data_IF_353452177885
#
_entry.id   IF_353452177885
#
_cell.length_a   1.000
_cell.length_b   1.000
_cell.length_c   1.000
_cell.angle_alpha   90.00
_cell.angle_beta   90.00
_cell.angle_gamma   90.00
#
_symmetry.space_group_name_H-M   'P 1'
#
loop_
_entity.id
_entity.type
_entity.pdbx_description
1 polymer ?
#
# COMPACT_ATOMS: atom_id res chain seq x y z
N UNK A 1 25.16 -9.98 7.50
CA UNK A 1 25.04 -9.32 6.04
C UNK A 1 24.76 -10.78 4.90
N UNK A 2 23.75 -10.37 4.49
CA UNK A 2 23.79 -11.61 3.38
C UNK A 2 24.25 -11.11 2.21
N UNK A 3 25.60 -12.01 1.62
CA UNK A 3 26.26 -11.49 0.67
C UNK A 3 25.11 -11.27 -0.71
N UNK A 4 25.17 -10.44 -1.46
CA UNK A 4 24.51 -10.13 -3.13
C UNK A 4 24.24 -11.25 -3.73
N UNK A 5 24.75 -12.17 -3.65
CA UNK A 5 25.59 -13.34 -4.82
C UNK A 5 23.98 -14.55 -4.46
N UNK A 6 23.40 -13.79 -3.43
CA UNK A 6 21.73 -14.47 -3.76
C UNK A 6 20.63 -14.60 -4.40
N UNK A 7 20.70 -13.46 -5.21
CA UNK A 7 20.03 -13.38 -6.65
C UNK A 7 19.93 -14.73 -7.21
N UNK A 8 21.46 -14.86 -7.79
CA UNK A 8 21.41 -16.05 -9.24
C UNK A 8 21.18 -17.48 -8.41
N UNK A 9 20.28 -17.80 -7.48
CA UNK A 9 20.78 -19.68 -6.94
C UNK A 9 19.18 -19.34 -6.40
N UNK A 10 18.63 -20.16 -6.62
CA UNK A 10 17.36 -20.84 -5.90
C UNK A 10 17.77 -21.14 -4.55
N UNK A 11 17.69 -20.46 -3.53
CA UNK A 11 17.93 -19.93 -2.00
C UNK A 11 17.00 -21.74 -1.41
N UNK A 12 16.12 -22.30 -2.63
CA UNK A 12 15.58 -23.62 -1.49
C UNK A 12 17.00 -25.19 -2.24
N UNK A 13 18.16 -24.29 -2.59
CA UNK A 13 19.29 -25.39 -3.50
C UNK A 13 20.01 -25.32 -2.75
N UNK A 14 20.57 -24.36 -1.63
CA UNK A 14 21.16 -23.78 -0.59
C UNK A 14 21.76 -24.54 0.56
N UNK A 15 22.79 -25.82 0.74
CA UNK A 15 23.41 -26.47 1.66
C UNK A 15 23.86 -26.25 2.52
N UNK A 16 24.02 -26.26 3.82
CA UNK A 16 25.48 -25.92 4.56
C UNK A 16 25.44 -27.03 5.46
N UNK A 17 27.07 -27.41 5.45
CA UNK A 17 26.88 -28.56 6.78
C UNK A 17 27.27 -28.19 7.98
N UNK A 18 25.99 -28.38 8.70
CA UNK A 18 26.22 -28.07 10.45
C UNK A 18 27.75 -29.09 10.87
N UNK A 19 28.83 -28.35 11.35
CA UNK A 19 29.77 -28.96 12.11
C UNK A 19 29.68 -29.42 13.30
N UNK A 20 28.77 -28.55 13.94
CA UNK A 20 28.47 -29.16 15.55
C UNK A 20 27.43 -30.23 15.99
N UNK A 21 27.20 -30.90 14.79
CA UNK A 21 26.94 -32.14 15.00
C UNK A 21 27.94 -33.43 14.70
N UNK A 22 27.63 -34.63 15.38
CA UNK A 22 29.01 -35.83 14.80
C UNK A 22 28.14 -37.11 14.56
N UNK A 23 27.91 -37.45 12.97
CA UNK A 23 28.29 -36.86 12.14
C UNK A 23 27.93 -35.85 11.29
N UNK A 24 28.67 -34.64 10.71
CA UNK A 24 28.39 -33.83 10.32
C UNK A 24 26.73 -33.55 9.92
N UNK A 25 25.75 -33.08 9.58
CA UNK A 25 24.44 -32.97 8.99
C UNK A 25 24.33 -32.01 7.95
N UNK A 26 23.95 -32.27 7.10
CA UNK A 26 23.69 -31.04 5.75
C UNK A 26 21.94 -30.66 6.15
N UNK A 27 21.84 -29.19 6.14
CA UNK A 27 21.26 -28.37 6.54
C UNK A 27 20.78 -27.43 5.04
N UNK A 28 19.38 -27.61 5.14
CA UNK A 28 19.13 -26.25 3.61
C UNK A 28 18.77 -25.46 4.09
N UNK A 29 19.18 -24.11 3.66
CA UNK A 29 18.78 -22.78 3.91
C UNK A 29 17.23 -22.76 3.75
N UNK A 30 16.40 -21.96 4.91
CA UNK A 30 15.37 -21.65 4.93
C UNK A 30 15.04 -19.94 4.10
N UNK A 31 14.34 -19.67 3.54
CA UNK A 31 13.81 -18.53 3.16
C UNK A 31 12.69 -17.61 3.79
N UNK A 32 13.00 -16.87 4.20
CA UNK A 32 11.85 -15.97 5.56
C UNK A 32 11.25 -14.93 4.82
N UNK A 33 11.63 -14.53 3.96
CA UNK A 33 11.69 -13.19 2.97
C UNK A 33 10.51 -12.66 2.59
N UNK A 34 9.48 -13.88 2.16
CA UNK A 34 7.96 -13.58 1.76
C UNK A 34 7.18 -13.52 2.90
N UNK A 35 8.10 -14.55 4.15
CA UNK A 35 7.06 -14.51 5.49
C UNK A 35 7.44 -12.90 6.21
N UNK A 36 8.60 -12.38 5.84
CA UNK A 36 8.47 -11.32 6.84
C UNK A 36 7.72 -10.30 5.77
N UNK A 37 7.31 -10.05 4.49
CA UNK A 37 6.86 -9.14 4.12
C UNK A 37 5.57 -9.30 4.30
N UNK A 38 4.73 -10.53 4.29
CA UNK A 38 3.42 -10.70 5.07
C UNK A 38 2.72 -10.59 6.59
N UNK A 39 3.73 -10.64 7.30
CA UNK A 39 3.93 -10.25 8.66
C UNK A 39 3.91 -8.66 8.46
N UNK A 40 5.19 -7.84 7.69
CA UNK A 40 4.79 -6.96 7.93
C UNK A 40 3.24 -6.06 7.38
N UNK A 41 2.71 -6.84 6.36
CA UNK A 41 1.65 -6.34 5.35
C UNK A 41 0.47 -6.19 6.80
N UNK A 42 0.64 -7.73 7.42
CA UNK A 42 -0.61 -8.15 8.28
C UNK A 42 -0.57 -7.10 9.25
N UNK A 43 0.85 -6.64 10.20
CA UNK A 43 0.55 -5.38 11.10
C UNK A 43 0.17 -3.97 10.73
N UNK A 44 0.74 -3.69 9.40
CA UNK A 44 0.05 -2.56 8.88
C UNK A 44 -1.93 -2.63 8.90
N UNK A 45 -2.03 -3.90 8.03
CA UNK A 45 -3.41 -3.84 7.86
C UNK A 45 -4.41 -3.89 9.58
N UNK A 46 -3.59 -4.31 10.78
CA UNK A 46 -4.31 -4.22 11.66
C UNK A 46 -4.05 -2.80 12.36
N UNK A 47 -3.31 -1.87 12.31
CA UNK A 47 -3.26 -0.56 12.55
C UNK A 47 -4.74 0.07 12.63
N UNK A 48 -5.45 -0.56 11.06
CA UNK A 48 -6.52 -0.19 11.16
C UNK A 48 -7.50 -1.07 11.48
N UNK A 49 -7.60 -1.80 12.41
CA UNK A 49 -8.69 -2.64 12.84
C UNK A 49 -9.86 -2.84 13.02
N UNK A 50 -10.09 -1.39 13.26
CA UNK A 50 -11.76 -1.07 12.96
C UNK A 50 -12.63 -0.88 12.19
N UNK A 51 -11.53 -0.77 11.20
CA UNK A 51 -12.25 -1.23 9.77
C UNK A 51 -13.37 -2.40 9.63
N UNK A 52 -12.60 -2.97 10.40
CA UNK A 52 -12.97 -4.47 9.57
C UNK A 52 -13.86 -5.17 10.87
N UNK A 53 -14.31 -6.84 10.49
CA UNK A 53 -15.18 -7.73 11.52
C UNK A 53 -13.86 -8.06 12.59
N UNK A 54 -15.16 -7.77 14.01
CA UNK A 54 -13.89 -8.74 14.48
C UNK A 54 -13.43 -9.92 14.53
N UNK A 55 -14.46 -10.80 14.55
CA UNK A 55 -14.06 -12.04 13.86
C UNK A 55 -13.02 -12.33 12.88
N UNK A 56 -12.94 -11.57 11.71
CA UNK A 56 -12.03 -11.60 11.03
C UNK A 56 -10.38 -10.96 11.21
N UNK A 57 -10.87 -10.12 12.15
CA UNK A 57 -10.01 -9.55 12.63
C UNK A 57 -8.85 -10.28 13.55
N UNK A 58 -9.90 -11.00 14.38
CA UNK A 58 -8.90 -12.39 15.42
C UNK A 58 -8.23 -13.34 14.76
N UNK A 59 -8.65 -13.53 13.29
CA UNK A 59 -8.21 -14.68 12.49
C UNK A 59 -7.00 -13.85 11.65
N UNK A 60 -6.67 -12.95 11.96
CA UNK A 60 -5.43 -12.32 11.24
C UNK A 60 -4.47 -12.29 12.40
N UNK A 61 -5.00 -11.90 13.45
CA UNK A 61 -3.92 -11.69 15.04
C UNK A 61 -3.63 -13.21 15.15
N UNK A 62 -4.25 -14.52 15.09
CA UNK A 62 -3.96 -15.96 15.14
C UNK A 62 -3.18 -16.40 14.74
N UNK A 63 -3.30 -15.89 12.88
CA UNK A 63 -2.05 -16.70 11.75
C UNK A 63 -1.29 -15.35 12.42
N UNK A 64 -0.98 -14.35 12.53
CA UNK A 64 0.61 -13.50 12.75
C UNK A 64 1.19 -13.97 13.66
N UNK A 65 0.53 -14.15 15.22
CA UNK A 65 1.42 -14.93 16.03
C UNK A 65 1.87 -16.13 15.75
N UNK A 66 1.22 -17.21 14.75
CA UNK A 66 1.70 -18.36 14.41
C UNK A 66 2.77 -18.40 13.63
N UNK A 67 2.62 -17.33 12.34
CA UNK A 67 3.58 -17.12 11.41
C UNK A 67 5.01 -15.97 11.94
N UNK A 68 4.54 -15.85 13.40
CA UNK A 68 6.20 -14.70 14.07
C UNK A 68 6.73 -15.85 15.03
N UNK A 69 5.97 -16.53 15.68
CA UNK A 69 6.58 -17.96 16.18
C UNK A 69 7.07 -18.77 15.16
N UNK A 70 6.91 -19.10 13.87
CA UNK A 70 7.77 -19.88 12.90
C UNK A 70 8.79 -18.84 12.30
N UNK A 71 8.73 -17.72 12.40
CA UNK A 71 10.13 -16.97 12.31
C UNK A 71 11.23 -17.28 13.09
N UNK A 72 10.97 -17.44 14.44
CA UNK A 72 12.25 -17.73 15.40
C UNK A 72 12.02 -19.29 16.02
N UNK A 73 11.86 -20.40 14.85
CA UNK A 73 11.32 -21.74 15.69
C UNK A 73 12.52 -22.13 14.26
N UNK A 74 13.72 -22.60 15.31
CA UNK A 74 15.02 -23.27 14.65
C UNK A 74 14.92 -24.31 14.03
N UNK A 75 13.58 -24.84 14.08
CA UNK A 75 13.77 -26.44 13.38
C UNK A 75 12.54 -26.56 12.16
N UNK A 76 12.00 -24.91 12.21
CA UNK A 76 11.02 -25.03 11.19
C UNK A 76 11.62 -25.52 9.74
N UNK A 77 11.17 -26.26 8.99
CA UNK A 77 11.44 -26.64 7.33
C UNK A 77 10.91 -25.29 6.39
N UNK A 78 10.71 -25.26 4.74
CA UNK A 78 10.55 -24.62 3.98
C UNK A 78 9.27 -24.76 4.00
N UNK A 79 8.73 -25.97 4.27
CA UNK A 79 7.45 -26.13 4.02
C UNK A 79 6.71 -25.68 5.20
N UNK A 80 7.00 -25.38 5.98
CA UNK A 80 6.18 -24.99 7.17
C UNK A 80 6.08 -23.65 7.11
N UNK A 81 6.86 -23.29 6.44
CA UNK A 81 7.34 -21.26 6.76
C UNK A 81 6.42 -21.14 5.68
N UNK A 82 5.97 -21.58 4.23
CA UNK A 82 5.38 -21.40 3.57
C UNK A 82 4.12 -21.77 3.66
N UNK A 83 3.97 -22.32 4.21
CA UNK A 83 2.81 -22.85 4.87
C UNK A 83 1.95 -22.09 5.97
N UNK A 84 2.77 -21.47 6.58
CA UNK A 84 1.99 -20.51 7.70
C UNK A 84 2.26 -19.29 7.04
N UNK A 85 2.94 -18.78 6.25
CA UNK A 85 3.12 -17.81 5.26
C UNK A 85 1.69 -17.48 4.47
N UNK A 86 1.05 -18.91 3.88
CA UNK A 86 0.36 -18.03 3.08
C UNK A 86 -1.31 -18.35 4.09
N UNK A 87 -0.75 -19.37 5.37
CA UNK A 87 -2.57 -19.13 5.84
C UNK A 87 -2.23 -17.64 6.67
N UNK A 88 -1.54 -16.80 6.81
CA UNK A 88 -1.44 -15.23 7.28
C UNK A 88 -1.99 -14.32 5.88
N UNK A 89 -1.33 -14.95 4.97
CA UNK A 89 -1.72 -14.22 3.74
C UNK A 89 -3.07 -14.43 3.29
N UNK A 90 -3.78 -15.50 3.63
CA UNK A 90 -5.25 -15.85 3.18
C UNK A 90 -5.88 -15.30 4.61
N UNK A 91 -5.41 -15.48 5.75
CA UNK A 91 -6.17 -14.60 6.99
C UNK A 91 -6.50 -13.04 6.32
N UNK A 92 -5.50 -12.38 5.86
CA UNK A 92 -5.18 -10.52 5.46
C UNK A 92 -6.72 -10.68 4.02
N UNK A 93 -6.50 -11.39 3.56
CA UNK A 93 -7.08 -11.47 2.20
C UNK A 93 -8.69 -11.50 2.43
N UNK A 94 -9.13 -12.61 3.60
CA UNK A 94 -10.39 -12.86 3.92
C UNK A 94 -10.70 -11.64 5.08
N UNK A 95 -9.92 -10.80 5.36
CA UNK A 95 -10.78 -9.54 5.98
C UNK A 95 -12.22 -8.66 5.68
N UNK A 96 -12.80 -8.91 6.35
CA UNK A 96 -14.59 -8.47 5.61
C UNK A 96 -14.34 -6.68 6.24
N UNK A 97 -14.81 -6.36 5.81
CA UNK A 97 -15.20 -4.26 5.88
C UNK A 97 -16.07 -4.21 6.38
N UNK A 98 -16.29 -3.24 7.63
CA UNK A 98 -17.54 -2.86 8.29
C UNK A 98 -18.43 -2.17 7.40
N UNK A 99 -18.35 -1.49 6.47
CA UNK A 99 -18.91 -0.26 5.54
C UNK A 99 -20.10 -1.08 4.75
N UNK A 100 -21.37 0.54 5.38
CA UNK A 100 -22.26 -0.13 4.59
C UNK A 100 -22.42 0.51 3.33
N UNK A 101 -21.48 1.37 2.61
CA UNK A 101 -21.42 2.51 1.65
C UNK A 101 -21.80 1.30 0.69
N UNK A 102 -21.93 1.98 -0.20
CA UNK A 102 -22.23 1.66 -1.97
C UNK A 102 -20.63 2.13 -2.51
N UNK A 103 -19.86 1.76 -2.75
CA UNK A 103 -18.96 2.59 -3.91
C UNK A 103 -19.25 2.86 -5.13
N UNK A 104 -20.76 2.27 -5.47
CA UNK A 104 -20.99 2.78 -7.05
C UNK A 104 -22.22 4.11 -6.91
N UNK A 105 -22.48 4.30 -5.69
CA UNK A 105 -23.46 5.96 -5.08
C UNK A 105 -22.57 6.82 -4.30
N UNK A 106 -21.90 6.82 -4.18
CA UNK A 106 -21.05 7.11 -3.43
C UNK A 106 -21.04 9.11 -3.85
N UNK A 107 -21.24 10.02 -2.88
CA UNK A 107 -21.72 11.13 -2.64
C UNK A 107 -20.84 11.98 -3.00
N UNK A 108 -20.35 13.35 -3.77
CA UNK A 108 -19.09 14.28 -3.48
C UNK A 108 -18.37 14.21 -2.11
N UNK A 109 -17.47 14.21 -2.13
CA UNK A 109 -17.09 14.41 -0.69
C UNK A 109 -15.47 13.58 -0.71
N UNK A 110 -14.71 13.32 0.62
CA UNK A 110 -13.84 12.93 1.00
C UNK A 110 -14.13 11.53 1.85
N UNK A 111 -13.43 10.40 1.49
CA UNK A 111 -13.47 9.20 1.91
C UNK A 111 -12.15 8.55 2.84
N UNK A 112 -12.10 7.75 3.47
CA UNK A 112 -10.95 7.14 3.78
C UNK A 112 -11.22 5.07 3.21
N UNK A 113 -10.81 4.67 2.75
CA UNK A 113 -10.31 3.18 2.27
C UNK A 113 -9.23 2.43 1.84
N UNK A 114 -9.14 1.34 2.84
CA UNK A 114 -8.09 0.51 2.79
C UNK A 114 -7.84 -0.16 1.32
N UNK A 115 -6.43 -0.05 1.35
CA UNK A 115 -5.83 -0.46 -0.16
C UNK A 115 -5.05 -1.85 0.67
N UNK A 116 -4.25 -2.93 -0.28
CA UNK A 116 -3.49 -3.92 0.07
C UNK A 116 -2.08 -4.15 -1.22
N UNK A 117 -0.92 -4.05 -1.37
CA UNK A 117 -0.35 -4.03 -2.36
C UNK A 117 -0.11 -5.60 -2.98
N UNK A 118 -0.49 -6.24 -3.40
CA UNK A 118 -0.32 -7.34 -4.22
C UNK A 118 0.68 -7.50 -5.15
N UNK A 119 1.26 -9.24 -5.13
CA UNK A 119 2.01 -9.12 -5.96
C UNK A 119 0.95 -9.38 -7.45
N UNK A 120 1.87 -9.01 -8.13
CA UNK A 120 0.71 -8.93 -9.66
C UNK A 120 0.34 -10.59 -9.88
N UNK A 121 -0.85 -10.67 -9.95
CA UNK A 121 -2.31 -11.49 -9.86
C UNK A 121 -2.14 -12.64 -8.49
N UNK A 122 -1.29 -12.28 -8.03
CA UNK A 122 -1.50 -13.28 -6.69
C UNK A 122 -2.22 -12.46 -5.53
N UNK A 123 -2.57 -12.90 -4.16
CA UNK A 123 -3.09 -12.50 -3.40
C UNK A 123 -2.08 -12.11 -2.02
N UNK A 124 -0.80 -12.77 -2.76
CA UNK A 124 0.27 -12.20 -1.39
C UNK A 124 0.62 -10.76 -1.50
N UNK A 125 1.09 -10.29 -0.28
CA UNK A 125 1.65 -9.35 -0.33
C UNK A 125 2.74 -9.06 -0.90
N UNK A 126 3.35 -7.85 -2.19
CA UNK A 126 4.33 -7.57 -2.63
C UNK A 126 5.05 -6.94 -1.64
N UNK A 127 6.44 -6.58 -1.96
CA UNK A 127 7.40 -5.58 -1.37
C UNK A 127 6.94 -4.24 -0.72
N UNK A 128 6.24 -3.68 -1.51
CA UNK A 128 5.95 -2.44 -1.71
C UNK A 128 4.87 -2.18 -0.67
N UNK A 129 4.16 -3.65 0.10
CA UNK A 129 3.19 -3.50 1.22
C UNK A 129 3.59 -2.39 2.09
N UNK A 130 4.65 -2.84 2.39
CA UNK A 130 5.31 -2.25 3.64
C UNK A 130 6.14 -0.59 3.29
N UNK A 131 5.89 -0.33 2.14
CA UNK A 131 5.90 1.14 1.61
C UNK A 131 4.96 1.92 1.70
N UNK A 132 3.69 1.16 1.52
CA UNK A 132 2.64 1.93 1.51
C UNK A 132 1.87 1.83 2.85
N UNK A 133 1.14 3.09 2.97
CA UNK A 133 0.28 3.09 4.38
C UNK A 133 -1.06 2.27 3.98
N UNK A 134 -1.39 1.54 5.03
CA UNK A 134 -3.29 0.60 4.30
C UNK A 134 -4.13 1.24 3.86
N UNK A 135 -4.50 2.69 4.46
CA UNK A 135 -5.57 3.16 4.29
C UNK A 135 -5.31 4.38 3.31
N UNK A 136 -5.92 4.59 2.35
CA UNK A 136 -5.68 5.81 0.84
C UNK A 136 -6.62 6.56 1.21
N UNK A 137 -6.95 7.69 0.95
CA UNK A 137 -8.10 9.13 0.78
C UNK A 137 -8.63 8.90 -0.95
N UNK A 138 -9.56 8.12 -0.41
CA UNK A 138 -10.81 8.46 -1.70
C UNK A 138 -11.71 9.73 -2.52
N UNK A 139 -11.25 10.52 -3.39
CA UNK A 139 -11.99 11.76 -3.30
C UNK A 139 -12.85 11.79 -4.56
N UNK A 140 -14.56 11.82 -4.11
CA UNK A 140 -15.12 12.09 -5.28
C UNK A 140 -15.63 13.43 -5.51
N UNK A 141 -15.50 13.59 -6.97
CA UNK A 141 -16.16 15.47 -7.63
C UNK A 141 -17.15 14.51 -9.01
N UNK A 142 -17.90 14.80 -8.64
CA UNK A 142 -19.48 14.76 -9.92
C UNK A 142 -19.12 12.84 -10.35
N UNK A 143 -18.49 13.11 -11.22
CA UNK A 143 -17.91 11.64 -11.88
C UNK A 143 -16.41 11.02 -12.41
N UNK A 144 -15.78 12.22 -11.52
CA UNK A 144 -14.23 11.54 -11.05
C UNK A 144 -14.47 11.05 -9.46
N UNK A 145 -13.50 10.30 -9.66
CA UNK A 145 -12.65 9.55 -8.66
C UNK A 145 -11.68 9.21 -8.43
N UNK A 146 -10.63 9.96 -7.70
CA UNK A 146 -9.34 9.94 -7.23
C UNK A 146 -9.08 9.35 -5.98
N UNK A 147 -8.10 8.54 -5.76
CA UNK A 147 -7.09 7.77 -5.31
C UNK A 147 -6.06 8.27 -4.39
N UNK A 148 -5.76 8.72 -3.35
CA UNK A 148 -4.51 9.34 -2.51
C UNK A 148 -4.20 8.19 -2.40
N UNK A 149 -2.71 7.51 -2.37
CA UNK A 149 -1.82 6.99 -1.86
C UNK A 149 -0.96 7.45 -0.89
N UNK A 150 -0.63 7.31 0.15
CA UNK A 150 0.63 7.58 0.67
C UNK A 150 1.81 6.43 1.19
N UNK A 151 3.25 7.07 1.09
CA UNK A 151 4.17 5.74 1.22
C UNK A 151 4.88 7.09 2.13
N UNK A 152 5.64 5.55 2.71
CA UNK A 152 6.99 5.66 3.89
C UNK A 152 8.25 4.77 3.44
N UNK A 153 9.56 4.92 4.05
CA UNK A 153 10.34 4.28 3.51
C UNK A 153 10.06 2.92 4.35
N UNK A 154 10.74 1.69 3.19
CA UNK A 154 10.14 0.55 3.81
C UNK A 154 11.54 -0.15 4.21
N UNK A 155 11.73 -1.49 5.04
CA UNK A 155 12.42 -2.36 5.22
C UNK A 155 12.47 -3.75 3.90
N UNK A 156 13.68 -3.62 2.89
CA UNK A 156 13.72 -4.18 1.72
C UNK A 156 14.91 -4.84 2.14
N UNK A 157 14.99 -5.96 1.97
CA UNK A 157 16.60 -7.00 1.95
C UNK A 157 17.39 -6.38 3.12
N UNK A 158 16.65 -5.95 4.60
CA UNK A 158 17.35 -5.56 5.42
C UNK A 158 17.92 -3.80 5.04
N UNK A 159 17.73 -3.30 3.92
CA UNK A 159 17.99 -2.20 3.85
C UNK A 159 16.62 -1.34 3.81
N UNK A 160 16.57 0.06 4.18
CA UNK A 160 15.78 1.29 4.01
C UNK A 160 15.42 1.80 2.08
N UNK A 161 13.82 1.08 1.86
CA UNK A 161 14.33 1.65 0.48
C UNK A 161 12.74 2.52 0.45
N UNK A 162 12.71 3.52 -0.75
CA UNK A 162 12.08 4.09 -0.93
C UNK A 162 11.41 4.32 -2.36
N UNK A 163 10.37 4.67 -2.66
CA UNK A 163 9.76 4.87 -3.42
C UNK A 163 9.98 6.05 -4.72
N UNK A 164 10.80 5.26 -5.86
CA UNK A 164 11.15 6.37 -6.44
C UNK A 164 10.42 7.07 -7.94
N UNK A 165 9.67 5.89 -8.67
CA UNK A 165 8.92 6.07 -9.53
C UNK A 165 7.77 5.56 -9.57
N UNK A 166 6.72 5.99 -9.89
CA UNK A 166 5.59 5.35 -10.32
C UNK A 166 4.72 5.13 -11.39
N UNK A 167 4.07 4.27 -12.11
CA UNK A 167 3.47 4.61 -13.29
C UNK A 167 1.91 3.76 -12.70
N UNK A 168 1.26 3.85 -13.41
CA UNK A 168 -0.09 3.48 -13.35
C UNK A 168 -1.05 3.00 -14.82
N UNK A 169 -1.83 1.97 -14.94
CA UNK A 169 -2.39 1.53 -15.89
C UNK A 169 -3.65 1.83 -16.18
N UNK A 170 -3.92 2.76 -17.62
CA UNK A 170 -5.36 3.24 -17.97
C UNK A 170 -6.08 1.98 -18.75
N UNK A 171 -5.81 0.77 -18.67
CA UNK A 171 -6.39 0.10 -19.69
C UNK A 171 -7.35 -0.82 -19.33
N UNK A 172 -7.84 -1.49 -19.70
CA UNK A 172 -9.30 -2.81 -19.61
C UNK A 172 -8.68 -3.41 -18.95
N UNK A 173 -8.19 -4.07 -19.58
CA UNK A 173 -7.29 -5.95 -18.69
C UNK A 173 -6.02 -5.98 -17.71
N UNK A 174 -6.20 -6.20 -16.75
CA UNK A 174 -5.17 -6.51 -15.63
C UNK A 174 -4.20 -7.64 -16.08
N UNK A 175 -4.69 -8.36 -16.85
CA UNK A 175 -3.80 -9.59 -17.42
C UNK A 175 -2.53 -8.29 -18.50
N UNK A 176 -3.59 -7.70 -19.44
CA UNK A 176 -2.59 -8.00 -20.65
C UNK A 176 -1.72 -6.40 -19.97
N UNK A 177 -2.02 -5.72 -18.67
CA UNK A 177 -1.25 -4.85 -17.83
C UNK A 177 0.11 -5.36 -17.54
N UNK A 178 -0.01 -6.49 -16.87
CA UNK A 178 0.65 -8.01 -16.26
C UNK A 178 2.00 -8.60 -17.04
N UNK A 179 1.75 -8.99 -18.21
CA UNK A 179 2.06 -8.98 -19.45
C UNK A 179 2.63 -8.68 -20.20
N UNK A 180 2.63 -6.93 -20.22
CA UNK A 180 3.39 -6.43 -21.04
C UNK A 180 4.16 -5.30 -20.46
N UNK A 181 5.09 -6.14 -19.24
CA UNK A 181 5.92 -5.39 -18.12
C UNK A 181 7.29 -4.73 -18.59
N UNK A 182 7.47 -5.40 -19.77
CA UNK A 182 8.73 -5.04 -20.25
C UNK A 182 9.23 -3.68 -21.08
N UNK A 183 7.66 -3.37 -21.84
CA UNK A 183 7.56 -2.13 -22.57
C UNK A 183 6.90 -0.83 -22.11
N UNK A 184 6.61 -0.70 -20.55
CA UNK A 184 5.80 0.32 -19.99
C UNK A 184 7.24 1.53 -20.57
N UNK A 185 7.90 1.25 -20.47
CA UNK A 185 9.17 2.66 -20.88
C UNK A 185 8.79 2.76 -22.19
N UNK A 186 8.65 2.51 -23.03
CA UNK A 186 8.43 2.48 -24.52
C UNK A 186 7.04 2.72 -24.70
N UNK A 187 6.05 2.70 -24.06
CA UNK A 187 4.83 3.13 -24.36
C UNK A 187 4.21 4.54 -23.87
N UNK A 188 4.38 5.78 -24.71
CA UNK A 188 4.39 6.92 -24.95
C UNK A 188 2.81 7.41 -24.32
N UNK A 189 2.29 6.68 -23.15
CA UNK A 189 1.37 7.66 -22.69
C UNK A 189 0.04 7.34 -23.05
N UNK A 190 -0.51 5.95 -23.90
CA UNK A 190 -1.50 5.36 -24.03
C UNK A 190 -2.54 5.02 -23.07
N UNK A 191 -1.63 3.72 -22.50
CA UNK A 191 -1.79 3.04 -21.89
C UNK A 191 -1.50 2.96 -19.98
N UNK A 192 -0.17 3.57 -19.81
CA UNK A 192 0.68 3.64 -19.05
C UNK A 192 0.86 4.91 -18.78
N UNK A 193 0.27 5.19 -17.51
CA UNK A 193 0.65 7.06 -17.07
C UNK A 193 1.88 7.33 -16.08
N UNK A 194 3.09 7.44 -16.35
CA UNK A 194 3.88 8.05 -15.51
C UNK A 194 3.62 9.03 -14.65
N UNK A 195 3.88 9.16 -13.28
CA UNK A 195 3.06 9.68 -12.44
C UNK A 195 4.39 11.10 -11.79
N UNK A 196 4.27 11.80 -12.56
CA UNK A 196 4.99 12.71 -12.72
C UNK A 196 4.88 14.02 -11.32
N UNK A 197 5.24 15.04 -11.20
CA UNK A 197 4.87 16.29 -10.40
C UNK A 197 3.53 16.47 -10.05
N UNK A 198 2.99 16.31 -11.63
CA UNK A 198 1.81 16.76 -11.97
C UNK A 198 0.62 15.62 -10.89
N UNK A 199 1.06 14.52 -10.35
CA UNK A 199 0.41 13.69 -9.58
C UNK A 199 1.02 13.57 -7.98
N UNK A 200 1.79 14.06 -7.85
CA UNK A 200 2.53 13.75 -6.45
C UNK A 200 2.36 15.35 -6.15
N UNK A 201 2.00 15.09 -5.02
CA UNK A 201 1.21 15.95 -4.03
C UNK A 201 1.76 16.22 -2.97
N UNK A 202 2.70 15.67 -2.47
CA UNK A 202 3.80 16.15 -1.43
C UNK A 202 5.24 14.83 -1.57
N UNK A 203 6.15 15.12 -0.96
CA UNK A 203 7.38 14.47 -0.72
C UNK A 203 8.24 14.42 0.18
N UNK A 204 8.96 13.65 0.91
CA UNK A 204 9.30 13.40 2.16
C UNK A 204 10.78 13.11 2.05
N UNK A 205 11.71 13.61 3.21
CA UNK A 205 13.30 13.02 2.92
C UNK A 205 13.04 12.13 3.80
N UNK A 206 13.92 11.12 4.20
CA UNK A 206 14.54 9.92 5.16
C UNK A 206 14.88 10.73 6.29
N UNK A 207 14.39 10.34 7.61
CA UNK A 207 15.49 10.78 8.59
C UNK A 207 16.37 10.56 8.83
N UNK A 208 17.55 11.57 8.67
CA UNK A 208 19.45 10.81 8.95
C UNK A 208 19.42 9.96 10.48
N UNK A 209 18.99 10.74 11.41
CA UNK A 209 18.86 9.79 12.61
C UNK A 209 17.91 8.39 12.82
N UNK A 210 16.88 7.99 12.15
CA UNK A 210 15.54 6.83 11.96
C UNK A 210 15.57 6.85 10.47
N UNK A 211 15.90 6.39 9.64
CA UNK A 211 15.90 5.69 8.24
C UNK A 211 14.56 5.20 8.16
N UNK A 212 13.91 5.17 9.09
CA UNK A 212 12.54 4.47 9.27
C UNK A 212 11.15 5.62 9.27
N UNK A 213 11.68 7.05 9.64
CA UNK A 213 10.90 7.98 9.61
C UNK A 213 10.92 8.85 8.41
N UNK A 214 9.60 9.56 7.93
CA UNK A 214 9.47 10.29 6.62
C UNK A 214 9.09 11.55 7.27
N UNK A 215 10.12 12.75 7.16
CA UNK A 215 10.46 13.92 7.22
C UNK A 215 10.01 14.38 6.42
N UNK A 216 8.84 15.19 6.34
CA UNK A 216 7.56 16.04 4.91
C UNK A 216 8.82 16.87 4.69
N UNK A 217 8.86 17.16 3.23
CA UNK A 217 9.32 18.17 2.80
C UNK A 217 8.53 19.51 2.83
N UNK A 218 8.84 20.41 3.09
CA UNK A 218 8.20 21.77 3.24
C UNK A 218 7.95 22.32 1.63
N UNK A 219 6.72 22.70 1.58
CA UNK A 219 6.53 23.26 0.43
C UNK A 219 7.44 24.33 -0.29
N UNK A 220 7.68 24.37 -1.69
CA UNK A 220 8.61 25.32 -1.89
C UNK A 220 10.42 24.90 -2.32
N UNK A 221 10.10 23.51 -1.51
CA UNK A 221 11.53 22.76 -1.77
C UNK A 221 12.11 22.22 -2.64
N UNK A 222 13.01 22.07 -3.59
CA UNK A 222 13.61 22.03 -4.73
C UNK A 222 13.83 20.76 -4.40
N UNK A 223 12.88 19.58 -5.34
CA UNK A 223 13.28 18.37 -4.62
C UNK A 223 14.59 17.41 -5.51
N UNK A 224 15.23 17.06 -4.56
CA UNK A 224 16.65 16.87 -4.89
C UNK A 224 16.74 14.93 -4.79
N UNK A 225 17.61 14.74 -4.76
CA UNK A 225 17.86 12.97 -5.68
C UNK A 225 17.56 12.46 -3.71
N UNK A 226 17.16 13.50 -2.79
CA UNK A 226 16.67 12.52 -1.60
C UNK A 226 15.49 13.11 -0.83
N UNK A 227 14.71 13.37 -1.93
CA UNK A 227 13.08 13.79 -1.48
C UNK A 227 12.84 12.29 -2.46
N UNK A 228 11.80 11.92 -1.57
CA UNK A 228 11.08 10.59 -1.91
C UNK A 228 9.44 11.08 -1.91
N UNK A 229 8.69 10.55 -3.02
CA UNK A 229 7.26 11.08 -3.49
C UNK A 229 6.34 10.29 -2.18
N UNK A 230 5.42 11.39 -1.37
CA UNK A 230 5.26 11.38 -0.51
C UNK A 230 3.47 10.79 -0.38
N UNK A 231 2.83 11.36 -0.94
CA UNK A 231 1.40 11.39 -1.61
C UNK A 231 1.41 11.53 -2.97
N UNK A 232 0.81 10.57 -4.02
CA UNK A 232 0.40 10.37 -5.10
C UNK A 232 -1.27 10.23 -5.00
N UNK A 233 -1.40 11.26 -6.05
CA UNK A 233 -2.78 11.33 -6.79
C UNK A 233 -3.20 10.46 -8.09
N UNK A 234 -3.97 9.49 -7.97
CA UNK A 234 -4.26 9.04 -9.11
C UNK A 234 -5.70 8.70 -9.76
N UNK A 235 -5.95 8.87 -10.39
CA UNK A 235 -7.24 9.06 -11.15
C UNK A 235 -7.92 7.87 -11.34
N UNK A 236 -9.12 7.39 -10.46
CA UNK A 236 -9.59 5.87 -11.01
C UNK A 236 -10.73 6.09 -12.17
N UNK A 237 -10.44 6.93 -13.31
CA UNK A 237 -11.25 6.89 -14.25
C UNK A 237 -11.44 5.34 -15.10
N UNK A 238 -10.75 4.77 -14.97
CA UNK A 238 -10.51 3.46 -15.60
C UNK A 238 -10.42 2.54 -14.45
N UNK A 239 -11.71 1.97 -13.87
CA UNK A 239 -11.71 0.82 -13.19
C UNK A 239 -11.49 -0.55 -13.99
N UNK A 240 -10.40 -0.94 -13.47
CA UNK A 240 -9.78 -2.49 -14.26
C UNK A 240 -10.88 -3.38 -13.45
N UNK A 241 -12.06 -3.00 -13.05
CA UNK A 241 -13.05 -4.18 -12.94
C UNK A 241 -13.96 -5.17 -13.89
N UNK A 242 -12.91 -4.92 -15.11
CA UNK A 242 -13.15 -6.41 -16.01
C UNK A 242 -13.23 -7.49 -15.38
N UNK A 243 -12.22 -7.82 -14.67
CA UNK A 243 -12.28 -9.20 -13.87
C UNK A 243 -13.30 -9.48 -12.77
N UNK A 244 -13.74 -8.22 -12.30
CA UNK A 244 -15.07 -8.31 -10.90
C UNK A 244 -14.06 -8.07 -9.38
N UNK A 245 -12.83 -7.57 -9.81
CA UNK A 245 -11.65 -7.49 -8.51
C UNK A 245 -11.76 -5.48 -8.68
N UNK A 246 -11.59 -5.29 -7.30
CA UNK A 246 -11.18 -4.11 -7.37
C UNK A 246 -9.77 -3.53 -7.75
N UNK A 247 -8.96 -4.16 -8.44
CA UNK A 247 -7.40 -4.03 -8.55
C UNK A 247 -6.96 -2.48 -9.61
N UNK A 248 -6.19 -1.86 -9.33
CA UNK A 248 -5.14 -1.23 -9.98
C UNK A 248 -3.89 -1.73 -10.11
N UNK A 249 -3.32 -1.95 -12.11
CA UNK A 249 -2.20 -2.09 -12.00
C UNK A 249 -1.37 -1.06 -11.87
N UNK A 250 -0.57 -0.97 -11.44
CA UNK A 250 0.82 -0.12 -10.91
C UNK A 250 2.30 -0.68 -11.54
N UNK A 251 2.97 -0.08 -11.81
CA UNK A 251 4.63 -0.91 -11.57
C UNK A 251 4.92 0.85 -10.69
N UNK A 252 6.04 -0.09 -9.92
CA UNK A 252 6.52 0.86 -9.20
C UNK A 252 8.27 0.33 -8.95
N UNK A 253 9.24 1.15 -8.72
CA UNK A 253 10.30 1.24 -8.66
C UNK A 253 10.62 1.82 -7.12
N UNK A 254 11.64 1.00 -6.69
CA UNK A 254 12.32 1.47 -4.97
C UNK A 254 14.02 1.69 -5.47
N UNK A 255 14.49 2.52 -4.85
CA UNK A 255 15.86 2.70 -4.78
C UNK A 255 16.88 1.25 -4.67
N UNK A 256 16.01 0.84 -3.55
CA UNK A 256 17.04 -0.49 -3.26
C UNK A 256 16.76 -1.54 -4.29
N UNK A 257 15.56 -1.97 -4.75
CA UNK A 257 15.06 -2.89 -5.27
C UNK A 257 16.14 -2.67 -6.77
N UNK A 258 16.24 -1.40 -7.28
CA UNK A 258 16.78 -0.79 -8.40
C UNK A 258 18.53 -1.64 -8.10
N UNK A 259 18.85 -0.40 -7.26
CA UNK A 259 19.84 -0.51 -7.16
C UNK A 259 20.54 -2.16 -6.58
N UNK A 260 19.87 -3.04 -6.74
CA UNK A 260 20.22 -4.82 -6.43
C UNK A 260 19.78 -5.19 -7.40
N UNK A 261 19.50 -4.63 -8.96
CA UNK A 261 19.17 -5.29 -10.26
C UNK A 261 17.87 -6.11 -9.96
N UNK A 262 16.85 -5.88 -9.07
CA UNK A 262 15.76 -6.29 -9.57
C UNK A 262 14.45 -5.40 -10.21
N UNK A 263 15.05 -4.29 -10.16
CA UNK A 263 14.31 -3.13 -11.29
C UNK A 263 12.76 -2.91 -10.93
N UNK A 264 12.25 -2.35 -11.99
CA UNK A 264 10.79 -2.35 -11.19
C UNK A 264 9.96 -3.28 -11.40
N UNK A 265 8.98 -3.21 -10.31
CA UNK A 265 8.27 -4.26 -10.65
C UNK A 265 6.39 -3.98 -10.94
N UNK A 266 5.57 -5.15 -11.41
CA UNK A 266 4.10 -4.57 -11.23
C UNK A 266 4.02 -4.98 -9.99
N UNK A 267 3.06 -4.13 -9.54
CA UNK A 267 1.94 -4.46 -7.98
C UNK A 267 0.45 -4.18 -8.64
N UNK A 268 -0.40 -5.51 -7.47
CA UNK A 268 -1.62 -4.84 -7.79
C UNK A 268 -2.18 -4.28 -6.45
N UNK A 269 -2.80 -3.02 -6.79
CA UNK A 269 -2.62 -2.09 -5.57
C UNK A 269 -5.03 -2.58 -5.98
N UNK A 270 -4.78 -3.32 -4.29
CA UNK A 270 -6.17 -3.78 -4.07
C UNK A 270 -6.63 -2.43 -3.44
N UNK A 271 -7.66 -2.28 -3.91
CA UNK A 271 -9.11 -1.37 -2.59
C UNK A 271 -10.21 -2.00 -2.73
N UNK A 272 -10.38 -2.12 -0.98
CA UNK A 272 -11.50 -2.81 0.04
C UNK A 272 -12.49 -2.26 0.07
N UNK A 273 -13.02 -2.22 -0.73
CA UNK A 273 -14.40 -1.17 -0.50
C UNK A 273 -15.17 -1.54 0.28
N UNK A 274 -15.46 -2.59 0.84
CA UNK A 274 -15.68 -2.66 2.49
C UNK A 274 -15.53 -1.82 3.64
N UNK A 275 -14.49 -1.34 3.31
CA UNK A 275 -13.76 -0.57 4.42
C UNK A 275 -13.94 1.42 4.62
N UNK A 276 -14.91 1.38 3.12
CA UNK A 276 -15.73 2.84 2.86
C UNK A 276 -16.00 3.55 4.55
N UNK A 277 -15.04 4.67 4.20
CA UNK A 277 -15.64 5.48 5.57
C UNK A 277 -15.61 7.28 5.25
N UNK A 278 -16.91 7.50 5.25
CA UNK A 278 -16.96 9.30 4.67
C UNK A 278 -15.80 10.16 6.19
N UNK A 279 -15.34 10.86 5.88
CA UNK A 279 -14.67 11.97 6.64
C UNK A 279 -15.36 12.78 6.08
N UNK A 280 -15.74 12.92 8.06
CA UNK A 280 -16.64 14.37 8.27
C UNK A 280 -16.23 15.41 7.74
N UNK A 281 -16.70 16.09 7.18
CA UNK A 281 -16.09 17.69 6.48
C UNK A 281 -16.49 18.38 7.65
N UNK A 282 -17.11 18.15 8.80
CA UNK A 282 -17.88 18.98 9.66
C UNK A 282 -17.04 19.62 10.41
N UNK A 283 -15.40 19.01 10.52
CA UNK A 283 -13.89 19.85 11.10
C UNK A 283 -12.96 20.29 10.51
N UNK A 284 -13.62 20.34 9.02
CA UNK A 284 -12.70 21.43 8.32
C UNK A 284 -13.62 22.58 8.10
N UNK A 285 -15.20 22.50 7.77
CA UNK A 285 -16.10 23.34 7.71
C UNK A 285 -16.91 23.65 9.03
N UNK A 286 -16.24 24.35 9.68
CA UNK A 286 -16.74 25.50 11.21
C UNK A 286 -17.11 26.75 10.35
N UNK A 287 -17.61 27.04 9.64
CA UNK A 287 -18.53 28.16 9.53
C UNK A 287 -18.99 27.97 10.64
N UNK A 288 -19.24 28.94 10.98
CA UNK A 288 -19.77 29.17 12.66
C UNK A 288 -21.39 29.59 12.18
N UNK A 289 -22.28 29.33 12.48
CA UNK A 289 -23.59 29.57 12.15
C UNK A 289 -23.72 31.15 12.53
N UNK A 290 -22.73 31.59 13.18
CA UNK A 290 -22.43 32.81 13.72
C UNK A 290 -22.14 33.85 12.17
N UNK A 291 -21.25 33.79 11.77
CA UNK A 291 -21.22 34.43 10.33
C UNK A 291 -22.14 34.99 9.32
N UNK A 292 -22.95 34.00 9.07
CA UNK A 292 -24.19 34.86 8.52
C UNK A 292 -24.88 35.47 9.35
N UNK A 293 -24.77 36.47 9.13
CA UNK A 293 -25.04 37.74 9.28
C UNK A 293 -26.60 37.92 8.62
N UNK A 294 -27.33 37.05 8.83
CA UNK A 294 -28.83 37.90 8.62
C UNK A 294 -29.38 38.83 9.70
N UNK A 295 -29.08 40.21 9.14
CA UNK A 295 -29.51 41.15 9.70
C UNK A 295 -31.24 41.17 9.66
N UNK A 296 -31.83 40.45 10.46
CA UNK A 296 -33.35 41.35 10.64
C UNK A 296 -33.78 42.59 10.52
N UNK A 297 -33.96 43.50 9.46
CA UNK A 297 -34.52 44.16 9.06
C UNK A 297 -35.83 44.46 9.81
N UNK A 298 -35.50 45.27 10.86
CA UNK A 298 -36.62 45.54 11.72
C UNK A 298 -37.64 46.50 10.93
N UNK A 299 -38.64 46.24 10.65
CA UNK A 299 -39.71 46.38 9.86
C UNK A 299 -40.08 48.00 11.13
N UNK A 300 -39.23 49.08 10.30
CA UNK A 300 -39.78 50.86 11.52
C UNK A 300 -41.44 50.85 11.64
N UNK A 301 -41.80 50.66 12.75
CA UNK A 301 -43.27 51.46 12.76
C UNK A 301 -43.02 52.84 12.77
N UNK A 302 -43.91 53.32 11.59
CA UNK A 302 -43.83 54.56 11.38
C UNK A 302 -44.92 55.01 11.89
N UNK A 303 -45.28 55.77 13.44
CA UNK A 303 -45.89 56.09 14.12
C UNK A 303 -46.20 57.77 13.19
N UNK A 304 -47.18 58.16 12.56
CA UNK A 304 -47.59 59.91 12.36
C UNK A 304 -47.92 60.25 13.52
N UNK A 305 -47.78 61.47 14.06
CA UNK A 305 -48.52 62.05 14.43
C UNK A 305 -47.79 63.77 14.20
#
# INVERSE_FOLDING_TARGET
AYPAYYSLVTRDSLKWEDTTTTPPTQKTYQDFEQMNYTISAAKATLENESMYTADTVEAVKNALSTAEATLINTNANQAEINYFEQKLSDAVAGLVGTSDLDPDSLQDGTYEVDVAMRMAGLTNPSMTSAAVNGTATLKIAGSQRTLILTFRPALVMNLWGHLTQMWYYKGESTTEARLNSKSWSGDTGTRYTYMDDTYILSYYAPDPNDPSKAIPCEDGHVHDSNCYPYAIEIPLNYISSADGENIYVLRVSVDQMTANGVGDQNVDCYVKWGTLKAVDIKDTLSVSDTEIGLSTHEAGTNSKS
#
